data_IF_230232469874
#
_entry.id   IF_230232469874
#
_cell.length_a   1.000
_cell.length_b   1.000
_cell.length_c   1.000
_cell.angle_alpha   90.00
_cell.angle_beta   90.00
_cell.angle_gamma   90.00
#
_symmetry.space_group_name_H-M   'P 1'
#
loop_
_entity.id
_entity.type
_entity.pdbx_description
1 polymer ?
#
# COMPACT_ATOMS: atom_id res chain seq x y z
N UNK A 1 6.64 -3.56 -18.05
CA UNK A 1 5.55 -2.67 -17.28
C UNK A 1 5.28 -3.15 -15.86
N UNK A 2 6.29 -2.26 -14.68
CA UNK A 2 6.66 -2.25 -13.74
C UNK A 2 5.76 -1.49 -12.86
N UNK A 3 4.77 -2.16 -12.01
CA UNK A 3 3.52 -0.77 -11.39
C UNK A 3 3.99 -0.55 -10.41
N UNK A 4 4.39 0.94 -9.97
CA UNK A 4 4.82 1.39 -8.81
C UNK A 4 3.54 1.90 -7.86
N UNK A 5 4.22 1.73 -6.79
CA UNK A 5 2.80 2.12 -5.76
C UNK A 5 3.50 2.89 -4.48
N UNK A 6 1.98 3.77 -4.51
CA UNK A 6 2.92 5.07 -3.42
C UNK A 6 1.89 4.38 -2.02
N UNK A 7 2.78 4.51 -1.09
CA UNK A 7 1.43 4.29 0.74
C UNK A 7 1.19 6.11 0.30
N UNK A 8 -0.36 6.08 1.35
CA UNK A 8 -0.82 7.40 1.09
C UNK A 8 -0.39 7.50 2.54
N UNK A 9 0.46 8.51 3.18
CA UNK A 9 0.82 9.42 3.51
C UNK A 9 2.04 9.97 4.19
N UNK A 10 3.36 9.41 3.53
CA UNK A 10 4.76 9.26 3.56
C UNK A 10 5.03 9.82 2.63
N UNK A 11 5.59 11.16 2.57
CA UNK A 11 6.60 11.97 1.42
C UNK A 11 6.24 11.67 -0.10
N UNK A 12 6.64 12.91 -0.58
CA UNK A 12 6.25 12.69 -2.66
C UNK A 12 6.90 11.28 -3.08
N UNK A 13 7.94 10.71 -2.27
CA UNK A 13 8.97 9.52 -2.97
C UNK A 13 7.89 8.16 -3.25
N UNK A 14 7.90 7.72 -4.35
CA UNK A 14 7.76 6.25 -5.08
C UNK A 14 8.47 5.96 -4.11
N UNK A 15 7.31 4.90 -3.00
CA UNK A 15 8.47 3.67 -2.40
C UNK A 15 7.91 2.58 -3.04
N UNK A 16 8.88 1.73 -3.68
CA UNK A 16 8.75 0.59 -4.15
C UNK A 16 8.24 -0.27 -2.88
N UNK A 17 7.31 -0.57 -2.86
CA UNK A 17 6.58 -2.02 -1.74
C UNK A 17 6.65 -2.81 -2.37
N UNK A 18 6.93 -4.19 -2.00
CA UNK A 18 6.92 -5.90 -1.91
C UNK A 18 5.66 -5.78 -2.06
N UNK A 19 4.96 -7.13 -2.70
CA UNK A 19 3.98 -7.43 -2.62
C UNK A 19 3.47 -8.29 -1.29
N UNK A 20 4.92 -8.93 -0.53
CA UNK A 20 4.69 -9.91 1.01
C UNK A 20 4.41 -8.63 1.62
N UNK A 21 5.62 -7.47 1.68
CA UNK A 21 5.60 -6.22 2.75
C UNK A 21 3.81 -6.11 2.60
N UNK A 22 3.48 -5.45 1.52
CA UNK A 22 1.88 -5.09 1.50
C UNK A 22 1.14 -6.07 1.99
N UNK A 23 0.78 -7.82 1.50
CA UNK A 23 0.23 -8.37 2.63
C UNK A 23 0.15 -8.45 4.08
N UNK A 24 1.63 -8.05 4.58
CA UNK A 24 1.65 -8.41 6.23
C UNK A 24 1.20 -7.04 6.62
N UNK A 25 1.40 -5.64 6.00
CA UNK A 25 0.82 -4.55 6.29
C UNK A 25 -0.82 -4.71 6.66
N UNK A 26 -1.58 -5.44 5.63
CA UNK A 26 -2.80 -5.13 5.41
C UNK A 26 -3.67 -6.34 5.89
N UNK A 27 -2.48 -7.50 6.53
CA UNK A 27 -3.02 -8.13 7.77
C UNK A 27 -2.95 -7.87 9.12
N UNK A 28 -2.07 -6.87 9.24
CA UNK A 28 -1.70 -6.50 10.16
C UNK A 28 -2.69 -5.25 11.03
N UNK A 29 -3.10 -4.49 9.84
CA UNK A 29 -4.12 -3.81 9.90
C UNK A 29 -5.37 -4.30 10.22
N UNK A 30 -6.02 -5.02 9.80
CA UNK A 30 -7.16 -6.11 9.87
C UNK A 30 -7.07 -6.49 10.93
N UNK A 31 -6.48 -6.70 11.79
CA UNK A 31 -6.17 -7.63 13.06
C UNK A 31 -6.03 -6.29 14.06
N UNK A 32 -5.63 -5.19 13.80
CA UNK A 32 -5.54 -3.79 15.00
C UNK A 32 -7.07 -3.50 14.66
N UNK A 33 -7.66 -3.29 13.78
CA UNK A 33 -9.02 -2.90 13.84
C UNK A 33 -10.00 -3.60 13.46
N UNK A 34 -9.90 -4.76 13.38
CA UNK A 34 -11.09 -5.56 13.01
C UNK A 34 -11.89 -5.23 11.90
N UNK A 35 -11.85 -4.37 11.15
CA UNK A 35 -12.10 -4.11 9.95
C UNK A 35 -11.76 -4.55 8.41
N UNK A 36 -12.16 -4.97 7.81
CA UNK A 36 -12.02 -5.08 6.23
C UNK A 36 -11.10 -4.28 5.80
N UNK A 37 -9.60 -4.13 5.63
CA UNK A 37 -8.87 -3.35 4.96
C UNK A 37 -8.41 -3.63 3.55
N UNK A 38 -9.05 -2.70 2.76
CA UNK A 38 -8.72 -3.01 1.36
C UNK A 38 -6.79 -2.54 0.98
N UNK A 39 -6.43 -2.96 -0.42
CA UNK A 39 -5.19 -2.33 -0.83
C UNK A 39 -5.18 -0.71 -1.43
N UNK A 40 -6.68 -0.82 -1.69
CA UNK A 40 -6.74 0.81 -2.05
C UNK A 40 -6.92 1.53 -0.96
N UNK A 41 -7.23 1.16 -0.03
CA UNK A 41 -7.30 1.84 1.32
C UNK A 41 -6.05 2.53 2.01
N UNK A 42 -5.22 1.67 1.54
CA UNK A 42 -3.98 2.29 1.49
C UNK A 42 -2.64 2.71 0.35
N UNK A 43 -3.17 2.13 -0.92
CA UNK A 43 -1.80 2.61 -1.55
C UNK A 43 -3.20 3.29 -2.98
N UNK A 44 -1.79 4.53 -2.87
CA UNK A 44 -2.40 5.30 -4.27
C UNK A 44 -1.95 4.71 -5.44
N UNK A 45 -2.57 4.70 -6.52
CA UNK A 45 -1.62 4.36 -7.78
C UNK A 45 -1.50 6.16 -8.22
N UNK A 46 0.14 5.92 -8.45
CA UNK A 46 0.88 7.02 -9.59
C UNK A 46 1.17 6.38 -10.82
N UNK A 47 0.69 7.13 -11.87
CA UNK A 47 0.94 6.66 -13.16
C UNK A 47 2.45 7.74 -13.64
N UNK A 48 3.08 7.03 -14.33
CA UNK A 48 4.63 7.19 -15.28
C UNK A 48 3.87 8.09 -16.04
N UNK A 49 4.37 9.88 -15.42
CA UNK A 49 4.07 10.75 -16.53
C UNK A 49 5.20 10.83 -18.08
#
# INVERSE_FOLDING_TARGET
MNTIYRIARKGEEPTRVDFLILAAILDGLRKLTGEEVQLSDILEYVPDS
#
